data_IF_252403256152
#
_entry.id   IF_252403256152
#
_cell.length_a   1.000
_cell.length_b   1.000
_cell.length_c   1.000
_cell.angle_alpha   90.00
_cell.angle_beta   90.00
_cell.angle_gamma   90.00
#
_symmetry.space_group_name_H-M   'P 1'
#
loop_
_entity.id
_entity.type
_entity.pdbx_description
1 polymer ?
#
# COMPACT_ATOMS: atom_id res chain seq x y z
N UNK A 1 -2.27 5.32 46.02
CA UNK A 1 -2.20 4.95 44.87
C UNK A 1 -1.48 4.82 43.74
N UNK A 2 -0.47 4.66 43.31
CA UNK A 2 0.71 4.80 42.14
C UNK A 2 0.62 4.29 41.26
N UNK A 3 -0.20 4.99 40.22
CA UNK A 3 0.00 4.12 38.57
C UNK A 3 1.20 4.05 37.58
N UNK A 4 1.40 3.12 37.76
CA UNK A 4 2.60 2.24 37.52
C UNK A 4 2.36 2.12 35.53
N UNK A 5 2.58 3.64 34.71
CA UNK A 5 2.84 3.39 33.54
C UNK A 5 3.87 2.65 32.76
N UNK A 6 3.56 1.22 32.95
CA UNK A 6 4.02 -0.05 32.23
C UNK A 6 4.12 0.84 30.57
N UNK A 7 5.10 1.78 30.33
CA UNK A 7 5.49 2.29 28.70
C UNK A 7 5.91 0.65 28.13
N UNK A 8 5.49 0.00 28.18
CA UNK A 8 5.78 -1.68 27.24
C UNK A 8 6.22 -1.40 25.70
N UNK A 9 7.80 -0.82 25.95
CA UNK A 9 8.65 -0.36 24.91
C UNK A 9 9.12 -2.00 24.78
N UNK A 10 8.29 -2.80 23.65
CA UNK A 10 9.08 -4.29 23.77
C UNK A 10 10.00 -3.95 23.49
N UNK A 11 10.98 -4.62 24.07
CA UNK A 11 12.59 -4.76 23.69
C UNK A 11 13.00 -5.38 22.11
N UNK A 12 13.18 -4.49 21.15
CA UNK A 12 13.64 -4.92 20.03
C UNK A 12 14.66 -6.21 19.80
N UNK A 13 14.86 -6.89 19.81
CA UNK A 13 15.83 -8.46 19.60
C UNK A 13 16.86 -7.56 18.47
N UNK A 14 17.86 -7.24 18.45
CA UNK A 14 18.75 -6.26 17.50
C UNK A 14 18.67 -7.41 16.31
N UNK A 15 17.90 -6.47 15.22
CA UNK A 15 18.04 -7.68 13.55
C UNK A 15 19.32 -8.18 13.22
N UNK A 16 19.79 -8.74 12.98
CA UNK A 16 21.03 -9.23 11.97
C UNK A 16 20.94 -8.09 10.78
N UNK A 17 22.28 -7.89 10.36
CA UNK A 17 22.37 -7.25 9.12
C UNK A 17 21.73 -8.05 7.93
N UNK A 18 21.65 -9.36 7.73
CA UNK A 18 20.93 -9.77 6.69
C UNK A 18 19.56 -9.85 6.27
N UNK A 19 18.95 -9.58 8.19
CA UNK A 19 17.13 -9.17 8.29
C UNK A 19 17.05 -7.72 7.70
N UNK A 20 18.53 -7.12 8.19
CA UNK A 20 18.17 -5.77 7.73
C UNK A 20 18.68 -5.40 6.42
N UNK A 21 18.88 -5.76 5.80
CA UNK A 21 18.96 -5.84 4.35
C UNK A 21 18.19 -6.41 3.81
N UNK A 22 17.08 -7.54 4.40
CA UNK A 22 15.81 -8.40 3.57
C UNK A 22 15.14 -7.06 3.45
N UNK A 23 14.73 -6.19 5.03
CA UNK A 23 13.25 -5.13 5.19
C UNK A 23 13.62 -4.21 4.24
N UNK A 24 15.14 -3.75 4.03
CA UNK A 24 15.17 -2.85 3.00
C UNK A 24 14.90 -2.85 1.88
N UNK A 25 15.19 -4.02 1.60
CA UNK A 25 14.80 -4.14 -0.31
C UNK A 25 12.93 -4.73 -0.20
N UNK A 26 12.58 -5.44 1.17
CA UNK A 26 11.38 -5.45 0.69
C UNK A 26 10.18 -4.08 0.61
N UNK A 27 10.83 -2.91 1.33
CA UNK A 27 10.59 -1.90 1.65
C UNK A 27 10.70 -1.00 0.23
N UNK A 28 12.06 -1.00 -0.53
CA UNK A 28 12.17 -1.08 -1.48
C UNK A 28 11.09 -1.24 -2.74
N UNK A 29 10.37 -2.52 -2.88
CA UNK A 29 9.08 -2.86 -3.52
C UNK A 29 9.69 -4.44 -3.96
N UNK A 30 11.05 -4.83 -3.54
CA UNK A 30 11.12 -6.21 -4.14
C UNK A 30 9.99 -7.15 -3.68
N UNK A 31 10.64 -8.31 -4.46
CA UNK A 31 9.22 -9.36 -3.81
C UNK A 31 10.05 -10.25 -2.77
N UNK A 32 9.61 -10.87 -1.96
CA UNK A 32 10.18 -11.78 -1.05
C UNK A 32 11.06 -12.73 -1.45
N UNK A 33 11.17 -13.43 -2.25
CA UNK A 33 11.95 -14.29 -2.95
C UNK A 33 13.40 -13.45 -3.37
N UNK A 34 13.26 -12.34 -4.04
CA UNK A 34 14.15 -11.83 -4.35
C UNK A 34 14.81 -10.82 -3.60
N UNK A 35 14.23 -10.44 -2.52
CA UNK A 35 14.57 -9.71 -1.30
C UNK A 35 15.47 -10.98 -0.63
N UNK A 36 15.04 -11.62 -0.26
CA UNK A 36 15.81 -13.19 0.40
C UNK A 36 17.06 -13.30 -0.14
N UNK A 37 17.34 -13.69 -1.59
CA UNK A 37 18.42 -13.88 -2.41
C UNK A 37 19.50 -12.78 -2.47
N UNK A 38 19.13 -11.26 -2.39
CA UNK A 38 19.85 -10.47 -2.55
C UNK A 38 20.57 -10.39 -0.94
N UNK A 39 19.63 -10.74 0.49
CA UNK A 39 19.92 -10.69 1.77
C UNK A 39 20.69 -11.69 1.97
N UNK A 40 20.66 -12.85 1.78
CA UNK A 40 21.13 -14.30 2.40
C UNK A 40 22.41 -15.06 1.39
N UNK A 41 21.80 -14.67 0.08
CA UNK A 41 22.62 -14.88 -0.98
C UNK A 41 23.02 -16.70 -0.53
N UNK A 42 21.80 -17.46 -0.47
CA UNK A 42 21.99 -19.03 -0.56
C UNK A 42 22.91 -19.52 -1.60
N UNK A 43 23.63 -20.23 -1.82
CA UNK A 43 24.78 -20.88 -2.95
C UNK A 43 24.09 -21.92 -3.87
N UNK A 44 23.23 -22.51 -2.81
CA UNK A 44 23.02 -23.88 -3.35
C UNK A 44 21.66 -24.02 -3.30
N UNK A 45 20.56 -23.27 -3.02
CA UNK A 45 19.23 -23.25 -2.61
C UNK A 45 18.24 -23.05 -3.73
N UNK A 46 16.99 -23.85 -3.97
CA UNK A 46 16.39 -23.66 -5.09
C UNK A 46 14.99 -22.64 -4.77
N UNK A 47 15.03 -21.89 -6.06
CA UNK A 47 13.72 -21.24 -6.09
C UNK A 47 12.42 -21.83 -4.86
N UNK A 48 11.73 -22.73 -4.66
CA UNK A 48 11.28 -23.00 -3.74
C UNK A 48 11.17 -22.65 -2.04
N UNK A 49 12.67 -23.67 -1.85
CA UNK A 49 13.13 -23.04 -0.88
C UNK A 49 13.16 -21.64 -0.10
N UNK A 50 13.50 -20.72 -1.26
CA UNK A 50 14.06 -19.24 -1.05
C UNK A 50 12.55 -18.64 -0.97
N UNK A 51 11.45 -19.54 -1.50
CA UNK A 51 10.18 -18.81 -1.06
C UNK A 51 9.46 -18.82 0.07
N UNK A 52 9.62 -20.20 0.59
CA UNK A 52 9.47 -20.63 1.38
C UNK A 52 10.53 -20.18 2.95
N UNK A 53 11.40 -19.75 2.71
CA UNK A 53 12.50 -19.12 4.01
C UNK A 53 11.79 -17.86 3.63
N UNK A 54 12.11 -17.03 2.60
CA UNK A 54 11.91 -15.52 2.33
C UNK A 54 10.14 -15.45 3.48
N UNK A 55 9.08 -16.00 3.14
CA UNK A 55 8.11 -16.36 3.64
C UNK A 55 7.70 -16.35 5.51
N UNK A 56 8.71 -17.02 5.65
CA UNK A 56 9.10 -17.56 7.08
C UNK A 56 9.54 -16.67 8.04
N UNK A 57 11.01 -16.19 6.97
CA UNK A 57 11.08 -14.68 7.69
C UNK A 57 10.53 -13.47 7.69
N UNK A 58 9.44 -13.47 6.74
CA UNK A 58 8.12 -12.14 6.92
C UNK A 58 7.64 -12.25 8.19
N UNK A 59 7.08 -13.89 8.33
CA UNK A 59 6.55 -13.32 10.00
C UNK A 59 7.25 -13.82 11.22
N UNK A 60 8.59 -13.17 11.31
CA UNK A 60 9.40 -13.10 12.52
C UNK A 60 9.02 -12.01 12.92
N UNK A 61 8.52 -11.63 13.71
CA UNK A 61 7.75 -10.25 14.68
C UNK A 61 8.43 -8.99 14.76
N UNK A 62 9.93 -9.30 14.73
CA UNK A 62 11.35 -8.34 14.56
C UNK A 62 11.40 -8.23 13.21
N UNK A 63 11.30 -9.06 12.22
CA UNK A 63 11.44 -8.24 10.89
C UNK A 63 9.75 -7.29 10.27
N UNK A 64 8.83 -7.85 10.50
CA UNK A 64 7.43 -7.48 10.31
C UNK A 64 7.89 -5.81 11.28
N UNK A 65 7.86 -5.70 12.45
CA UNK A 65 7.85 -4.41 12.86
C UNK A 65 9.03 -3.93 12.04
N UNK A 66 10.00 -3.98 12.09
CA UNK A 66 10.94 -3.19 11.16
C UNK A 66 10.52 -2.40 9.68
N UNK A 67 9.86 -3.72 9.12
CA UNK A 67 9.45 -3.48 7.72
C UNK A 67 8.55 -2.37 7.74
N UNK A 68 7.81 -2.37 8.95
CA UNK A 68 7.14 -0.76 9.13
C UNK A 68 7.04 0.28 9.43
N UNK A 69 8.37 0.23 10.07
CA UNK A 69 8.75 1.26 10.93
C UNK A 69 9.53 2.06 9.74
N UNK A 70 10.77 0.87 8.68
CA UNK A 70 11.18 1.57 7.52
C UNK A 70 9.91 2.23 6.84
N UNK A 71 8.75 1.77 6.39
CA UNK A 71 7.45 2.25 5.62
C UNK A 71 7.29 3.82 6.11
N UNK A 72 6.81 3.67 7.90
CA UNK A 72 6.74 5.37 8.26
C UNK A 72 7.76 6.09 8.22
N UNK A 73 8.90 5.54 7.75
CA UNK A 73 10.18 6.34 7.94
C UNK A 73 10.03 7.14 6.44
N UNK A 74 10.04 6.04 5.53
CA UNK A 74 9.90 6.23 3.97
C UNK A 74 8.51 7.29 4.01
N UNK A 75 7.46 7.27 4.04
CA UNK A 75 6.07 8.51 4.16
C UNK A 75 6.39 9.21 4.78
N UNK A 76 6.95 9.55 5.97
CA UNK A 76 7.86 10.49 6.79
C UNK A 76 8.73 11.46 5.55
N UNK A 77 9.77 10.57 5.25
CA UNK A 77 10.52 11.07 4.10
C UNK A 77 10.36 11.86 2.73
N UNK A 78 9.13 11.12 2.50
CA UNK A 78 7.70 11.27 1.30
C UNK A 78 6.91 12.18 1.70
N UNK A 79 7.07 13.14 2.62
CA UNK A 79 6.07 14.06 2.47
C UNK A 79 5.11 14.78 1.73
N UNK A 80 5.00 13.92 0.90
CA UNK A 80 3.96 14.38 -0.38
C UNK A 80 2.61 14.85 -0.25
N UNK A 81 2.45 15.98 -0.12
CA UNK A 81 1.36 16.19 0.48
C UNK A 81 0.25 16.46 -0.55
N UNK A 82 -1.13 16.59 -0.37
CA UNK A 82 -1.82 16.93 -1.41
C UNK A 82 -1.95 18.56 -1.93
N UNK A 83 -1.31 19.28 -0.94
CA UNK A 83 -0.86 20.38 -1.55
C UNK A 83 0.06 20.85 -2.64
N UNK A 84 1.36 19.56 -2.78
CA UNK A 84 2.48 19.59 -3.45
C UNK A 84 2.04 18.88 -4.46
N UNK A 85 1.13 18.14 -4.66
CA UNK A 85 0.16 17.63 -5.97
C UNK A 85 -0.84 18.87 -6.52
N UNK A 86 -0.84 19.57 -6.03
CA UNK A 86 -1.95 20.09 -6.30
C UNK A 86 -1.08 21.63 -7.47
N UNK A 87 0.05 22.01 -6.78
CA UNK A 87 1.13 22.63 -6.89
C UNK A 87 1.78 22.41 -8.00
N UNK A 88 2.03 20.75 -8.42
CA UNK A 88 2.08 19.87 -9.60
C UNK A 88 1.15 19.87 -10.84
N UNK A 89 -0.06 20.00 -9.90
CA UNK A 89 -0.70 20.00 -11.25
C UNK A 89 -0.99 21.42 -12.10
N UNK A 90 -0.59 22.54 -11.22
CA UNK A 90 -0.83 23.71 -11.72
C UNK A 90 0.03 24.48 -12.36
N UNK A 91 1.57 24.07 -12.60
CA UNK A 91 3.04 23.65 -12.85
C UNK A 91 2.65 23.02 -14.23
N UNK A 92 1.80 21.82 -14.64
CA UNK A 92 1.42 20.89 -15.32
C UNK A 92 0.53 21.48 -15.91
N UNK A 93 -0.23 22.34 -15.91
CA UNK A 93 -1.56 23.16 -16.34
C UNK A 93 -1.26 24.42 -17.23
N UNK A 94 -0.60 25.12 -16.06
CA UNK A 94 0.49 26.55 -16.72
C UNK A 94 1.52 26.09 -18.02
N UNK A 95 2.25 24.81 -18.04
CA UNK A 95 2.40 24.40 -18.93
C UNK A 95 1.97 24.20 -20.40
N UNK A 96 1.11 23.23 -20.91
CA UNK A 96 -0.08 22.67 -20.94
C UNK A 96 -0.58 23.98 -21.60
N UNK A 97 -1.10 24.86 -21.22
CA UNK A 97 -1.60 26.18 -21.34
C UNK A 97 -0.56 26.64 -22.55
N UNK A 98 0.88 26.99 -21.85
CA UNK A 98 1.76 27.67 -22.70
C UNK A 98 2.60 26.90 -24.27
N UNK A 99 1.88 25.70 -24.17
CA UNK A 99 2.38 24.49 -25.42
C UNK A 99 0.69 24.30 -26.33
N UNK A 100 -0.05 25.38 -26.00
CA UNK A 100 -1.73 24.95 -26.26
C UNK A 100 -2.19 23.86 -26.72
N UNK A 101 -1.53 22.95 -25.77
CA UNK A 101 -2.05 21.56 -25.21
C UNK A 101 -3.19 21.62 -23.81
N UNK A 102 -4.78 22.33 -24.83
CA UNK A 102 -5.57 22.75 -23.82
C UNK A 102 -6.42 21.04 -23.27
N UNK A 103 -6.23 19.99 -23.98
CA UNK A 103 -6.92 18.81 -23.93
C UNK A 103 -5.99 18.68 -22.04
N UNK A 104 -4.56 18.67 -21.95
CA UNK A 104 -4.05 18.49 -20.48
C UNK A 104 -4.16 19.33 -20.21
N UNK A 105 -4.38 20.71 -20.23
CA UNK A 105 -4.85 21.90 -19.03
C UNK A 105 -5.95 21.59 -18.56
N UNK A 106 -6.99 20.99 -19.04
CA UNK A 106 -8.58 21.21 -18.94
C UNK A 106 -8.64 19.63 -17.98
N UNK A 107 -7.59 18.68 -18.33
CA UNK A 107 -7.44 17.77 -17.29
C UNK A 107 -7.02 17.60 -16.39
N UNK A 108 -6.06 18.96 -15.66
CA UNK A 108 -5.00 19.29 -15.21
C UNK A 108 -6.40 20.04 -13.90
N UNK A 109 -6.87 21.23 -14.73
CA UNK A 109 -8.17 21.67 -14.04
C UNK A 109 -9.28 20.47 -13.11
N UNK A 110 -10.11 19.74 -13.98
CA UNK A 110 -10.55 18.60 -13.15
C UNK A 110 -9.29 18.14 -12.79
N UNK A 111 -8.61 17.83 -12.42
CA UNK A 111 -7.54 16.50 -11.46
C UNK A 111 -7.62 17.61 -10.33
N UNK A 112 -7.24 18.99 -10.37
CA UNK A 112 -7.69 19.82 -9.13
C UNK A 112 -8.45 20.39 -8.45
N UNK A 113 -9.68 19.86 -9.05
CA UNK A 113 -10.77 20.54 -8.24
C UNK A 113 -11.24 18.88 -7.93
N UNK A 114 -10.83 17.61 -8.27
CA UNK A 114 -10.84 16.42 -7.72
C UNK A 114 -10.62 16.51 -6.65
N UNK A 115 -9.42 16.64 -6.53
CA UNK A 115 -8.63 17.24 -4.83
C UNK A 115 -9.06 18.27 -4.01
N UNK A 116 -10.25 19.16 -4.39
CA UNK A 116 -10.72 19.97 -3.62
C UNK A 116 -11.84 19.67 -3.21
N UNK A 117 -12.55 18.49 -3.72
CA UNK A 117 -13.80 18.23 -3.30
C UNK A 117 -14.88 18.93 -4.27
N UNK A 118 -14.31 19.13 -5.38
CA UNK A 118 -15.70 19.99 -5.88
C UNK A 118 -16.62 19.35 -6.78
N UNK A 119 -16.21 17.95 -7.50
CA UNK A 119 -17.19 17.09 -7.90
C UNK A 119 -17.67 15.72 -6.87
N UNK A 120 -18.65 15.67 -7.19
CA UNK A 120 -19.68 14.65 -6.44
C UNK A 120 -19.59 13.32 -7.45
N UNK A 121 -18.50 11.97 -7.25
CA UNK A 121 -18.62 11.03 -8.02
C UNK A 121 -20.02 10.23 -7.44
N UNK A 122 -21.07 9.87 -8.76
CA UNK A 122 -22.31 9.14 -8.49
C UNK A 122 -21.63 7.93 -8.64
N UNK A 123 -21.82 6.89 -8.11
CA UNK A 123 -21.68 5.64 -8.35
C UNK A 123 -22.78 4.94 -8.20
N UNK A 124 -23.41 4.10 -9.14
CA UNK A 124 -24.59 3.44 -8.92
C UNK A 124 -23.90 1.96 -8.84
N UNK A 125 -24.31 1.42 -7.41
CA UNK A 125 -23.69 -0.08 -7.27
C UNK A 125 -25.12 -1.27 -8.05
N UNK A 126 -25.31 -2.04 -8.82
CA UNK A 126 -26.27 -3.24 -9.80
C UNK A 126 -25.51 -3.80 -8.10
N UNK A 127 -26.57 -3.86 -7.40
CA UNK A 127 -26.80 -5.21 -6.37
C UNK A 127 -27.29 -6.03 -6.79
N UNK A 128 -26.40 -7.30 -7.50
CA UNK A 128 -27.73 -8.38 -8.49
C UNK A 128 -27.89 -9.21 -6.77
N UNK A 129 -28.96 -8.90 -6.61
CA UNK A 129 -29.73 -9.69 -5.61
C UNK A 129 -30.54 -11.09 -6.55
N UNK A 130 -29.14 -11.71 -6.97
CA UNK A 130 -29.78 -13.21 -7.70
C UNK A 130 -30.74 -14.20 -6.74
N UNK A 131 -30.43 -14.21 -5.20
CA UNK A 131 -30.36 -15.27 -4.67
C UNK A 131 -31.69 -14.96 -3.68
N UNK A 132 -32.66 -14.31 -4.14
CA UNK A 132 -34.45 -14.11 -3.75
C UNK A 132 -35.17 -14.83 -4.25
N UNK A 133 -35.03 -15.05 -6.11
CA UNK A 133 -36.32 -15.54 -6.69
C UNK A 133 -36.09 -16.99 -6.66
N UNK A 134 -35.22 -17.76 -6.29
CA UNK A 134 -35.10 -19.12 -5.89
C UNK A 134 -35.75 -19.40 -4.93
N UNK A 135 -35.76 -18.96 -3.89
CA UNK A 135 -36.77 -19.20 -2.36
C UNK A 135 -38.11 -19.04 -3.05
N UNK A 136 -38.66 -18.45 -3.68
CA UNK A 136 -39.93 -17.77 -3.61
C UNK A 136 -40.39 -19.04 -4.81
N UNK A 137 -39.97 -19.45 -5.72
CA UNK A 137 -40.24 -20.31 -6.38
C UNK A 137 -40.77 -21.97 -6.11
N UNK A 138 -39.90 -22.59 -4.99
CA UNK A 138 -39.88 -23.44 -4.05
C UNK A 138 -40.95 -23.62 -3.06
N UNK A 139 -41.22 -22.45 -2.95
CA UNK A 139 -42.39 -22.56 -1.65
C UNK A 139 -43.90 -22.28 -2.21
N UNK A 140 -43.58 -21.95 -3.94
CA UNK A 140 -44.91 -22.47 -4.35
C UNK A 140 -45.65 -23.09 -5.30
N UNK A 141 -44.44 -24.65 -5.11
CA UNK A 141 -44.70 -25.61 -5.75
C UNK A 141 -45.32 -27.04 -4.28
N UNK A 142 -45.31 -26.58 -3.04
CA UNK A 142 -46.14 -27.08 -2.52
C UNK A 142 -47.43 -26.79 -1.83
N UNK A 143 -47.91 -25.75 -2.28
CA UNK A 143 -49.93 -25.44 -2.15
C UNK A 143 -50.82 -26.58 -3.37
#
# INVERSE_FOLDING_TARGET
MGFSTDSGTKKIKKLTPKQEKFCQNIVKGSNPAQAYREAYNPPTANNNTIRVEAHDTLKNPNVALRIEELRKKQIEEINYTIKDNFNELDIGAKAAMSEGNFSAYVKAIELKGKLLGFYTEKKEVDVGLKAIQVIFDEKCKGL
#
